data_IF_651809911041
#
_entry.id   IF_651809911041
#
_cell.length_a   1.000
_cell.length_b   1.000
_cell.length_c   1.000
_cell.angle_alpha   90.00
_cell.angle_beta   90.00
_cell.angle_gamma   90.00
#
_symmetry.space_group_name_H-M   'P 1'
#
loop_
_entity.id
_entity.type
_entity.pdbx_description
1 polymer ?
#
# COMPACT_ATOMS: atom_id res chain seq x y z
N UNK A 1 3.13 24.53 -0.62
CA UNK A 1 1.90 24.05 -0.76
C UNK A 1 1.15 23.26 0.40
N UNK A 2 -0.14 24.06 0.27
CA UNK A 2 -0.92 24.14 1.42
C UNK A 2 -0.99 22.25 1.70
N UNK A 3 -1.45 21.93 3.28
CA UNK A 3 -1.25 20.38 3.71
C UNK A 3 -2.93 20.20 2.82
N UNK A 4 -3.90 20.83 2.40
CA UNK A 4 -5.06 20.51 1.98
C UNK A 4 -4.94 19.74 0.67
N UNK A 5 -3.82 20.87 -0.03
CA UNK A 5 -3.45 20.08 -1.65
C UNK A 5 -3.19 19.10 -1.91
N UNK A 6 -1.94 18.89 -0.65
CA UNK A 6 -1.70 17.87 -0.45
C UNK A 6 -2.61 16.16 -0.23
N UNK A 7 -3.45 16.20 0.90
CA UNK A 7 -4.13 15.57 0.58
C UNK A 7 -5.38 15.16 -0.10
N UNK A 8 -5.87 16.23 -1.04
CA UNK A 8 -6.49 16.51 -2.47
C UNK A 8 -6.14 15.62 -3.23
N UNK A 9 -4.97 15.57 -3.14
CA UNK A 9 -4.63 15.08 -4.58
C UNK A 9 -4.02 13.34 -4.21
N UNK A 10 -3.31 13.24 -2.77
CA UNK A 10 -3.36 12.20 -2.63
C UNK A 10 -4.44 11.24 -2.51
N UNK A 11 -5.92 11.72 -2.82
CA UNK A 11 -7.07 11.30 -2.24
C UNK A 11 -7.73 11.22 -3.85
N UNK A 12 -7.23 12.30 -4.60
CA UNK A 12 -7.64 12.03 -6.43
C UNK A 12 -6.66 11.56 -6.97
N UNK A 13 -5.78 11.26 -6.76
CA UNK A 13 -4.86 10.37 -7.81
C UNK A 13 -4.80 9.04 -7.19
N UNK A 14 -4.94 7.83 -8.01
CA UNK A 14 -4.66 6.67 -7.56
C UNK A 14 -3.17 6.60 -7.37
N UNK A 15 -2.34 7.29 -6.22
CA UNK A 15 -1.50 7.53 -5.22
C UNK A 15 -1.21 6.17 -4.70
N UNK A 16 -0.89 4.66 -5.52
CA UNK A 16 -1.06 3.84 -4.89
C UNK A 16 0.53 3.00 -4.19
N UNK A 17 -0.20 3.11 -3.33
CA UNK A 17 0.73 2.99 -1.48
C UNK A 17 -0.15 1.73 -1.13
N UNK A 18 1.38 0.70 -0.80
CA UNK A 18 1.05 -0.42 -0.53
C UNK A 18 1.60 -0.40 1.11
N UNK A 19 1.06 -0.86 1.87
CA UNK A 19 1.36 -1.63 3.05
C UNK A 19 2.08 -2.68 3.13
N UNK A 20 3.31 -3.15 3.36
CA UNK A 20 4.22 -4.34 3.35
C UNK A 20 4.22 -4.81 4.36
N UNK A 21 4.88 -4.27 5.34
CA UNK A 21 4.47 -4.55 7.23
C UNK A 21 4.21 -3.82 8.13
N UNK A 22 3.91 -4.14 9.10
CA UNK A 22 3.46 -3.39 10.18
C UNK A 22 3.79 -3.93 11.68
N UNK A 23 4.77 -3.07 12.28
CA UNK A 23 5.27 -3.61 13.45
C UNK A 23 5.21 -2.40 14.26
N UNK A 24 4.93 -2.94 15.34
CA UNK A 24 4.56 -2.26 17.08
C UNK A 24 5.07 -2.78 18.07
N UNK A 25 5.99 -1.96 18.87
CA UNK A 25 6.49 -2.74 19.72
C UNK A 25 5.63 -2.30 21.09
N UNK A 26 5.81 -3.47 21.88
CA UNK A 26 4.40 -3.11 23.31
C UNK A 26 5.29 -2.58 24.20
N UNK A 27 4.42 -0.82 24.54
CA UNK A 27 5.15 -0.44 25.52
C UNK A 27 5.36 1.00 25.04
N UNK A 28 5.93 0.97 23.85
CA UNK A 28 6.46 1.67 22.92
C UNK A 28 5.54 3.11 22.19
N UNK A 29 5.30 4.65 22.59
CA UNK A 29 4.17 5.29 21.81
C UNK A 29 4.33 5.24 20.14
N UNK A 30 5.16 4.15 19.59
CA UNK A 30 5.78 4.31 18.52
C UNK A 30 5.22 2.75 17.72
N UNK A 31 5.20 3.03 16.37
CA UNK A 31 4.87 1.96 15.12
C UNK A 31 5.79 2.27 14.23
N UNK A 32 6.26 1.12 13.41
CA UNK A 32 7.26 1.36 12.50
C UNK A 32 6.47 0.44 10.97
N UNK A 33 6.73 1.42 9.78
CA UNK A 33 5.69 0.70 8.55
C UNK A 33 6.47 0.65 7.72
N UNK A 34 6.82 -0.65 6.97
CA UNK A 34 6.85 -0.63 5.62
C UNK A 34 6.64 -0.20 4.44
N UNK A 35 6.33 0.98 3.19
CA UNK A 35 5.65 0.76 2.60
C UNK A 35 5.70 0.72 1.38
N UNK A 36 5.47 0.28 0.34
CA UNK A 36 5.80 0.78 -1.27
C UNK A 36 5.03 1.94 -1.61
N UNK A 37 5.52 2.84 -2.24
CA UNK A 37 5.10 3.72 -2.89
C UNK A 37 4.59 3.64 -4.65
N UNK A 38 4.32 4.48 -5.21
CA UNK A 38 3.60 4.77 -6.69
C UNK A 38 4.92 3.88 -7.63
N UNK A 39 5.86 4.15 -7.37
CA UNK A 39 6.80 3.75 -8.77
C UNK A 39 7.96 2.50 -8.53
N UNK A 40 6.60 1.73 -6.93
CA UNK A 40 7.44 0.45 -6.45
C UNK A 40 8.69 0.45 -5.54
N UNK A 41 8.94 2.26 -5.14
CA UNK A 41 10.41 1.79 -4.15
C UNK A 41 9.50 1.56 -2.37
N UNK A 42 10.13 0.99 -1.99
CA UNK A 42 9.88 0.71 -0.64
C UNK A 42 10.85 1.87 0.18
N UNK A 43 9.50 1.85 1.44
CA UNK A 43 10.59 3.28 2.23
C UNK A 43 9.60 2.44 3.51
N UNK A 44 10.46 3.26 4.56
CA UNK A 44 9.96 3.14 6.24
C UNK A 44 9.59 4.26 6.65
N UNK A 45 7.95 4.29 7.16
CA UNK A 45 7.49 4.99 8.05
C UNK A 45 7.55 5.06 9.64
N UNK A 46 7.87 5.71 10.15
CA UNK A 46 7.94 5.75 11.66
C UNK A 46 7.02 6.67 11.88
N UNK A 47 5.97 6.16 13.30
CA UNK A 47 5.20 7.05 13.82
C UNK A 47 5.20 7.21 15.16
N UNK A 48 5.81 8.27 15.87
CA UNK A 48 6.14 8.47 17.13
C UNK A 48 5.89 9.97 17.03
N UNK A 49 6.34 10.49 18.36
CA UNK A 49 6.14 12.25 18.44
C UNK A 49 6.57 13.15 17.40
N UNK A 50 7.43 12.71 16.23
CA UNK A 50 7.63 13.24 15.10
C UNK A 50 7.98 12.32 14.28
N UNK A 51 6.77 12.00 13.20
CA UNK A 51 6.39 11.31 12.43
C UNK A 51 7.84 10.83 11.35
N UNK A 52 8.42 10.52 10.80
CA UNK A 52 9.20 10.32 9.86
C UNK A 52 8.88 9.22 8.67
N UNK A 53 9.97 9.68 7.44
CA UNK A 53 9.56 8.77 6.18
C UNK A 53 10.94 9.15 5.88
N UNK A 54 11.70 8.05 4.93
CA UNK A 54 12.93 8.09 4.57
C UNK A 54 12.70 8.22 3.06
N UNK A 55 11.94 8.58 2.74
CA UNK A 55 11.37 8.94 1.27
C UNK A 55 12.07 10.30 0.82
N UNK A 56 12.23 10.62 -0.07
CA UNK A 56 12.72 12.08 -0.74
C UNK A 56 12.37 13.36 -0.43
N UNK A 57 10.94 13.34 -0.72
CA UNK A 57 9.98 14.03 -0.18
C UNK A 57 9.68 14.63 1.15
N UNK A 58 9.82 13.76 2.47
CA UNK A 58 9.90 13.52 3.83
C UNK A 58 11.33 14.46 3.83
N UNK A 59 12.12 14.12 3.63
CA UNK A 59 13.29 14.43 3.86
C UNK A 59 13.70 16.20 3.08
N UNK A 60 13.08 16.17 2.01
CA UNK A 60 12.82 18.08 1.93
C UNK A 60 12.06 18.84 2.85
N UNK A 61 11.60 18.35 4.10
CA UNK A 61 10.69 19.08 5.12
C UNK A 61 9.45 19.09 4.77
N UNK A 62 8.53 18.31 3.72
CA UNK A 62 7.27 17.88 3.65
C UNK A 62 6.22 16.70 4.20
N UNK A 63 5.27 16.51 4.37
CA UNK A 63 4.53 15.78 4.69
C UNK A 63 3.73 15.05 3.41
N UNK A 64 4.65 14.07 3.71
CA UNK A 64 5.34 13.16 2.50
C UNK A 64 3.55 12.60 2.21
N UNK A 65 3.56 11.82 1.06
CA UNK A 65 2.37 10.69 0.76
C UNK A 65 1.83 9.55 1.31
N UNK A 66 3.35 8.89 1.76
CA UNK A 66 3.47 8.22 2.81
C UNK A 66 2.67 7.85 4.29
N UNK A 67 3.15 9.17 4.73
CA UNK A 67 3.08 9.48 6.07
C UNK A 67 1.51 9.97 6.02
N UNK A 68 0.82 10.44 4.68
CA UNK A 68 -0.30 10.99 4.74
C UNK A 68 -1.45 9.30 4.55
N UNK A 69 -0.36 8.06 3.81
CA UNK A 69 -1.19 6.77 3.35
C UNK A 69 -1.85 6.52 5.12
N UNK A 70 -0.55 6.39 5.79
CA UNK A 70 -0.39 5.83 7.47
C UNK A 70 -1.40 6.28 7.86
N UNK A 71 -1.64 7.84 7.93
CA UNK A 71 -2.47 8.27 9.36
C UNK A 71 -4.27 8.37 8.74
N UNK A 72 -4.60 8.63 7.29
CA UNK A 72 -5.76 8.30 6.74
C UNK A 72 -6.02 6.89 6.32
N UNK A 73 -5.75 6.39 5.89
CA UNK A 73 -6.07 4.81 5.52
C UNK A 73 -5.72 3.79 6.65
N UNK A 74 -4.17 3.99 7.28
CA UNK A 74 -3.73 2.66 8.17
C UNK A 74 -4.33 2.82 9.21
N UNK A 75 -4.17 4.37 10.33
CA UNK A 75 -4.60 4.13 11.10
C UNK A 75 -5.70 4.88 11.35
N UNK A 76 -6.59 5.33 10.10
CA UNK A 76 -7.90 5.70 10.22
C UNK A 76 -8.04 7.41 10.89
N UNK A 77 -7.34 7.87 10.86
CA UNK A 77 -7.22 9.59 12.03
C UNK A 77 -7.82 10.02 11.18
N UNK A 78 -9.53 10.35 11.84
CA UNK A 78 -10.23 11.62 11.25
C UNK A 78 -9.64 12.51 10.81
N UNK A 79 -9.91 13.11 9.00
CA UNK A 79 -9.73 14.34 8.80
C UNK A 79 -10.23 15.53 9.21
N UNK A 80 -11.59 15.30 9.84
CA UNK A 80 -11.87 16.35 11.15
C UNK A 80 -10.89 16.87 12.19
N UNK A 81 -9.71 15.67 12.43
CA UNK A 81 -8.77 16.03 13.60
C UNK A 81 -7.72 16.81 12.77
N UNK A 82 -7.21 17.58 13.90
CA UNK A 82 -5.91 18.10 13.83
C UNK A 82 -4.57 17.39 13.02
N UNK A 83 -4.87 15.66 14.05
CA UNK A 83 -3.83 15.16 13.92
C UNK A 83 -2.68 14.68 13.00
N UNK A 84 -3.70 14.29 11.76
CA UNK A 84 -3.02 13.67 10.75
C UNK A 84 -1.79 14.85 9.68
N UNK A 85 -1.97 16.13 10.09
CA UNK A 85 -1.14 17.08 9.76
C UNK A 85 -0.15 17.60 10.45
N UNK A 86 -0.25 17.58 12.03
CA UNK A 86 0.60 18.26 12.72
C UNK A 86 2.13 17.88 12.91
N UNK A 87 2.86 18.61 13.04
CA UNK A 87 4.00 18.29 12.81
C UNK A 87 4.86 17.50 13.91
N UNK A 88 4.44 17.39 14.74
CA UNK A 88 4.84 16.84 16.09
C UNK A 88 3.26 16.74 17.18
N UNK A 89 3.29 15.05 17.39
CA UNK A 89 2.46 14.98 18.53
C UNK A 89 2.64 14.62 19.89
N UNK A 90 2.08 15.00 20.75
CA UNK A 90 1.72 14.95 22.06
C UNK A 90 1.63 13.27 22.30
N UNK A 91 2.22 12.54 23.18
CA UNK A 91 2.15 11.71 24.07
C UNK A 91 0.84 11.02 24.05
N UNK A 92 0.19 11.69 24.56
CA UNK A 92 -1.22 11.15 24.48
C UNK A 92 -2.10 11.32 23.49
N UNK A 93 -1.91 11.99 22.49
CA UNK A 93 -2.43 12.03 21.16
C UNK A 93 -1.87 10.59 20.43
N UNK A 94 -0.57 10.53 20.22
CA UNK A 94 -0.28 9.13 19.83
C UNK A 94 -1.15 7.63 20.77
N UNK A 95 -1.26 7.67 21.88
CA UNK A 95 -1.69 6.84 22.50
C UNK A 95 -3.53 6.65 21.85
N UNK A 96 -4.04 7.78 21.77
CA UNK A 96 -5.46 7.65 21.29
C UNK A 96 -5.33 7.18 20.55
N UNK A 97 -4.23 7.79 18.99
CA UNK A 97 -4.32 6.80 17.94
C UNK A 97 -4.15 5.89 17.32
N UNK A 98 -3.44 5.51 18.46
CA UNK A 98 -2.80 3.91 18.71
C UNK A 98 -3.58 2.82 19.01
N UNK A 99 -4.28 3.62 20.22
CA UNK A 99 -6.00 2.82 20.69
C UNK A 99 -6.92 2.65 19.66
N UNK A 100 -7.48 3.78 18.83
CA UNK A 100 -8.52 3.81 18.17
C UNK A 100 -8.33 3.40 16.73
N UNK A 101 -6.53 3.33 16.35
CA UNK A 101 -6.25 2.49 15.46
C UNK A 101 -7.11 1.34 14.88
N UNK A 102 -6.98 0.45 13.43
CA UNK A 102 -7.68 -0.69 13.48
C UNK A 102 -6.68 -1.41 14.15
N UNK A 103 -7.29 -2.70 14.67
CA UNK A 103 -5.82 -3.90 14.49
C UNK A 103 -5.33 -3.98 12.89
N UNK A 104 -4.25 -4.78 13.09
CA UNK A 104 -3.64 -5.45 11.41
C UNK A 104 -4.84 -5.93 10.88
N UNK A 105 -5.10 -6.22 9.32
CA UNK A 105 -6.02 -7.35 9.04
C UNK A 105 -6.18 -8.65 8.85
N UNK A 106 -4.78 -8.98 9.64
CA UNK A 106 -4.33 -10.67 10.06
C UNK A 106 -4.86 -10.78 11.65
N UNK A 107 -5.08 -9.59 12.44
CA UNK A 107 -5.75 -9.77 14.03
C UNK A 107 -7.37 -9.93 13.79
N UNK A 108 -7.31 -8.46 12.80
CA UNK A 108 -9.14 -8.31 12.34
C UNK A 108 -9.29 -9.83 12.62
N UNK A 109 -8.92 -10.47 10.96
CA UNK A 109 -9.27 -11.64 10.77
C UNK A 109 -9.54 -12.71 11.70
N UNK A 110 -8.38 -12.83 12.96
CA UNK A 110 -8.49 -13.47 13.34
C UNK A 110 -9.45 -13.72 14.99
N UNK A 111 -9.67 -12.07 15.28
CA UNK A 111 -10.77 -11.95 16.14
C UNK A 111 -11.90 -12.33 15.73
N UNK A 112 -12.55 -11.90 14.31
CA UNK A 112 -13.55 -12.18 13.72
C UNK A 112 -13.91 -13.69 13.66
N UNK A 113 -12.70 -14.66 13.55
CA UNK A 113 -12.67 -15.95 13.02
C UNK A 113 -13.49 -16.60 14.16
N UNK A 114 -13.13 -16.52 15.52
CA UNK A 114 -13.54 -16.50 16.99
C UNK A 114 -14.65 -16.38 17.13
N UNK A 115 -15.14 -14.93 16.70
CA UNK A 115 -16.61 -14.41 17.27
C UNK A 115 -17.54 -15.41 15.92
N UNK A 116 -17.47 -16.32 15.08
CA UNK A 116 -18.15 -16.79 14.26
C UNK A 116 -18.34 -18.07 14.71
N UNK A 117 -17.44 -18.58 15.25
CA UNK A 117 -17.05 -19.98 15.90
C UNK A 117 -18.15 -20.41 17.18
N UNK A 118 -17.80 -19.21 18.23
CA UNK A 118 -18.89 -19.06 18.92
C UNK A 118 -20.18 -19.39 18.98
N UNK A 119 -21.13 -18.71 18.10
CA UNK A 119 -22.42 -18.73 17.27
C UNK A 119 -22.23 -19.69 16.23
N UNK A 120 -21.24 -20.71 15.93
CA UNK A 120 -21.62 -22.15 15.26
C UNK A 120 -21.73 -23.36 16.49
N UNK A 121 -21.66 -23.03 17.53
CA UNK A 121 -21.78 -23.87 18.83
C UNK A 121 -23.02 -24.59 18.93
N UNK A 122 -24.18 -23.43 18.74
CA UNK A 122 -25.37 -23.40 19.08
C UNK A 122 -26.16 -23.65 17.98
N UNK A 123 -26.28 -24.21 17.26
CA UNK A 123 -27.05 -24.75 15.35
C UNK A 123 -26.73 -26.06 14.84
N UNK A 124 -26.82 -27.00 15.44
CA UNK A 124 -27.00 -28.44 14.57
C UNK A 124 -27.89 -28.03 13.55
N UNK A 125 -27.42 -28.19 12.33
CA UNK A 125 -28.26 -27.98 11.21
C UNK A 125 -28.22 -29.24 10.07
N UNK A 126 -29.06 -29.87 10.09
CA UNK A 126 -28.52 -30.91 9.32
C UNK A 126 -28.43 -30.57 7.55
N UNK A 127 -27.85 -31.62 6.97
CA UNK A 127 -26.94 -31.47 6.06
C UNK A 127 -28.31 -32.29 4.71
N UNK A 128 -29.17 -31.07 3.83
CA UNK A 128 -29.72 -31.50 3.10
C UNK A 128 -28.78 -31.12 1.71
N UNK A 129 -28.93 -31.91 0.84
CA UNK A 129 -27.93 -32.15 0.14
C UNK A 129 -28.23 -30.46 -1.46
N UNK A 130 -26.77 -30.08 -1.47
CA UNK A 130 -25.94 -29.29 -2.35
C UNK A 130 -24.70 -29.62 -2.90
N UNK A 131 -24.27 -30.29 -4.00
CA UNK A 131 -22.78 -30.04 -4.36
C UNK A 131 -22.07 -28.87 -3.80
N UNK A 132 -20.78 -29.19 -3.73
CA UNK A 132 -19.43 -28.11 -3.34
C UNK A 132 -19.85 -26.68 -3.84
N UNK A 133 -20.43 -26.06 -3.16
CA UNK A 133 -20.54 -24.96 -3.16
C UNK A 133 -19.23 -24.19 -3.11
N UNK A 134 -18.85 -23.73 -3.95
CA UNK A 134 -17.42 -23.09 -3.77
C UNK A 134 -18.01 -21.91 -2.30
N UNK A 135 -16.88 -22.19 -1.54
CA UNK A 135 -17.06 -21.51 0.22
C UNK A 135 -15.88 -20.36 0.07
N UNK A 136 -16.00 -19.51 -1.03
CA UNK A 136 -15.09 -18.56 -1.24
C UNK A 136 -15.76 -17.49 -0.38
N UNK A 137 -15.14 -16.48 0.34
CA UNK A 137 -16.03 -15.24 1.22
C UNK A 137 -15.76 -14.23 0.34
N UNK A 138 -17.18 -13.80 -0.02
CA UNK A 138 -17.55 -12.85 -0.82
C UNK A 138 -17.23 -11.32 0.16
N UNK A 139 -16.39 -10.03 -0.06
CA UNK A 139 -15.97 -9.29 0.70
C UNK A 139 -17.49 -8.51 0.58
N UNK A 140 -17.89 -8.17 2.12
CA UNK A 140 -19.08 -6.86 2.24
C UNK A 140 -18.29 -5.55 2.30
N UNK A 141 -19.19 -3.99 1.79
CA UNK A 141 -19.18 -3.15 1.44
C UNK A 141 -17.98 -2.17 2.34
N UNK A 142 -17.80 -2.71 3.57
CA UNK A 142 -17.17 -2.11 4.80
C UNK A 142 -15.92 -2.90 4.72
N UNK A 143 -15.51 -4.29 4.20
CA UNK A 143 -14.14 -4.87 4.04
C UNK A 143 -13.28 -3.99 3.47
N UNK A 144 -12.08 -3.80 3.54
CA UNK A 144 -10.77 -3.13 3.24
C UNK A 144 -10.00 -4.33 2.72
N UNK A 145 -9.26 -3.70 1.78
CA UNK A 145 -8.00 -4.78 1.25
C UNK A 145 -6.79 -4.35 2.45
N UNK A 146 -5.72 -5.47 2.36
CA UNK A 146 -5.15 -5.19 3.47
C UNK A 146 -3.96 -4.89 3.19
N UNK A 147 -3.28 -4.42 1.79
CA UNK A 147 -2.00 -4.17 1.26
C UNK A 147 -2.88 -2.78 0.71
N UNK A 148 -3.88 -2.15 -0.20
CA UNK A 148 -3.72 -1.05 -0.24
C UNK A 148 -4.91 -0.19 0.56
N UNK A 149 -5.39 -1.07 1.47
CA UNK A 149 -6.65 -0.23 2.28
C UNK A 149 -7.44 0.34 1.68
N UNK A 150 -8.04 0.22 0.72
CA UNK A 150 -9.47 0.59 -0.35
C UNK A 150 -9.96 -0.23 -0.20
N UNK A 151 -11.65 0.18 -0.16
CA UNK A 151 -12.57 -0.68 -0.12
C UNK A 151 -12.45 -1.82 -1.27
N UNK A 152 -12.99 -2.81 -0.81
CA UNK A 152 -13.16 -4.47 -1.80
C UNK A 152 -14.24 -4.14 -2.78
N UNK A 153 -15.56 -3.39 -2.18
CA UNK A 153 -16.44 -3.72 -3.34
C UNK A 153 -17.20 -2.59 -4.40
N UNK A 154 -15.87 -1.32 -4.34
CA UNK A 154 -15.98 -0.32 -5.34
C UNK A 154 -16.37 -0.73 -6.60
N UNK A 155 -15.72 -1.99 -7.09
CA UNK A 155 -16.15 -2.32 -8.43
C UNK A 155 -16.36 -3.59 -8.73
N UNK A 156 -16.95 -4.03 -7.83
CA UNK A 156 -18.12 -5.30 -8.04
C UNK A 156 -17.78 -6.27 -9.12
N UNK A 157 -16.37 -6.58 -9.27
CA UNK A 157 -15.79 -7.54 -10.67
C UNK A 157 -15.29 -8.82 -9.23
N UNK A 158 -15.63 -9.92 -9.19
CA UNK A 158 -14.84 -11.01 -9.41
C UNK A 158 -13.52 -11.39 -10.35
N UNK A 159 -13.68 -10.87 -11.23
CA UNK A 159 -12.66 -10.71 -12.19
C UNK A 159 -10.87 -9.92 -11.53
N UNK A 160 -11.31 -9.00 -10.84
CA UNK A 160 -10.53 -8.16 -9.75
C UNK A 160 -10.12 -9.02 -8.71
N UNK A 161 -10.84 -9.58 -7.98
CA UNK A 161 -9.99 -10.23 -6.74
C UNK A 161 -9.25 -12.09 -6.90
N UNK A 162 -8.41 -11.73 -6.31
CA UNK A 162 -7.28 -13.33 -5.95
C UNK A 162 -8.28 -14.03 -4.56
N UNK A 163 -8.01 -15.21 -4.30
CA UNK A 163 -8.92 -15.64 -2.91
C UNK A 163 -7.83 -16.65 -2.35
N UNK A 164 -6.96 -17.23 -0.93
CA UNK A 164 -6.84 -17.87 -0.30
C UNK A 164 -7.13 -18.58 -0.38
N UNK A 165 -6.67 -19.88 -0.45
CA UNK A 165 -7.16 -21.50 -0.74
C UNK A 165 -7.43 -21.78 0.44
N UNK A 166 -6.60 -21.40 1.46
CA UNK A 166 -6.66 -21.69 3.01
C UNK A 166 -7.81 -21.07 3.74
N UNK A 167 -7.73 -19.64 4.14
CA UNK A 167 -8.20 -18.60 4.52
C UNK A 167 -9.66 -18.18 3.88
N UNK A 168 -9.74 -18.28 2.79
CA UNK A 168 -10.63 -18.29 1.53
C UNK A 168 -11.07 -16.27 1.82
N UNK A 169 -10.42 -15.72 2.28
CA UNK A 169 -10.38 -14.07 2.23
C UNK A 169 -9.90 -13.58 0.69
N UNK A 170 -10.36 -12.37 0.32
CA UNK A 170 -9.80 -12.16 -0.84
C UNK A 170 -8.73 -10.84 -0.59
N UNK A 171 -7.88 -10.72 -1.88
CA UNK A 171 -7.52 -9.67 -1.91
C UNK A 171 -7.47 -9.07 -3.85
N UNK A 172 -7.32 -7.64 -3.79
CA UNK A 172 -7.25 -6.95 -5.10
C UNK A 172 -6.31 -7.43 -5.88
N UNK A 173 -6.16 -8.29 -7.39
CA UNK A 173 -5.22 -9.13 -7.81
C UNK A 173 -4.11 -7.90 -8.78
N UNK A 174 -4.49 -6.85 -8.33
CA UNK A 174 -3.27 -5.76 -8.57
C UNK A 174 -2.50 -5.71 -7.22
N UNK A 175 -3.24 -5.91 -6.20
CA UNK A 175 -2.55 -6.03 -5.14
C UNK A 175 -1.69 -6.86 -4.93
N UNK A 176 -1.98 -8.15 -5.21
CA UNK A 176 -1.78 -9.60 -4.97
C UNK A 176 -0.41 -10.00 -6.29
N UNK A 177 -0.68 -9.09 -7.25
CA UNK A 177 0.43 -9.24 -7.84
C UNK A 177 2.20 -8.53 -7.71
N UNK A 178 1.69 -7.35 -6.80
CA UNK A 178 2.32 -6.60 -6.18
C UNK A 178 3.04 -7.03 -4.87
N UNK A 179 2.15 -8.04 -4.34
CA UNK A 179 2.99 -8.70 -2.94
C UNK A 179 3.70 -9.69 -3.18
N UNK A 180 3.64 -10.72 -4.53
CA UNK A 180 4.44 -11.72 -5.41
C UNK A 180 5.63 -10.61 -5.56
N UNK A 181 5.71 -9.89 -5.92
CA UNK A 181 6.86 -9.24 -6.80
C UNK A 181 7.98 -8.61 -5.21
N UNK A 182 7.09 -8.27 -4.78
CA UNK A 182 7.88 -7.23 -3.43
C UNK A 182 8.65 -8.69 -2.73
N UNK A 183 7.57 -9.74 -2.49
CA UNK A 183 8.02 -10.89 -1.52
C UNK A 183 9.17 -11.50 -2.11
N UNK A 184 8.87 -12.19 -3.29
CA UNK A 184 10.34 -12.69 -3.82
C UNK A 184 11.35 -11.80 -4.01
N UNK A 185 11.50 -10.32 -3.72
CA UNK A 185 12.78 -9.64 -3.70
C UNK A 185 13.22 -9.82 -2.72
N UNK A 186 12.44 -9.62 -1.35
CA UNK A 186 12.96 -10.17 -0.21
C UNK A 186 13.35 -11.28 -0.03
N UNK A 187 13.58 -12.10 -1.29
CA UNK A 187 13.98 -13.62 -0.71
C UNK A 187 12.85 -14.49 0.08
N UNK A 188 11.36 -13.81 0.62
CA UNK A 188 10.81 -14.41 1.45
C UNK A 188 10.29 -15.44 0.89
N UNK A 189 9.31 -16.07 1.68
CA UNK A 189 8.20 -17.31 1.26
C UNK A 189 6.66 -16.65 1.00
N UNK A 190 6.40 -17.12 -0.19
CA UNK A 190 4.81 -16.27 -0.80
C UNK A 190 4.05 -16.77 0.40
N UNK A 191 3.55 -15.77 1.23
CA UNK A 191 2.61 -16.04 2.00
C UNK A 191 1.52 -15.19 2.09
N UNK A 192 0.37 -15.88 2.59
CA UNK A 192 -1.05 -14.70 2.25
C UNK A 192 -1.00 -13.72 3.57
N UNK A 193 -1.30 -12.74 2.67
CA UNK A 193 -1.54 -11.71 3.71
C UNK A 193 -2.11 -11.50 5.03
N UNK A 194 -3.02 -12.32 4.81
CA UNK A 194 -4.45 -12.70 5.85
C UNK A 194 -3.80 -13.78 6.57
N UNK A 195 -3.70 -15.12 6.51
CA UNK A 195 -3.20 -15.87 7.17
C UNK A 195 -2.08 -16.67 7.76
N UNK A 196 -1.12 -16.18 6.72
CA UNK A 196 0.64 -16.37 6.55
C UNK A 196 0.63 -18.07 5.65
N UNK A 197 -0.46 -18.54 5.95
CA UNK A 197 -0.23 -19.51 5.04
C UNK A 197 0.55 -19.82 3.55
N UNK A 198 0.95 -20.61 3.09
CA UNK A 198 2.22 -21.02 1.73
C UNK A 198 0.83 -20.93 0.68
N UNK A 199 1.14 -19.73 -0.22
CA UNK A 199 0.13 -19.66 -1.51
C UNK A 199 0.68 -20.56 -2.28
N UNK A 200 -0.59 -21.19 -2.17
CA UNK A 200 0.10 -22.26 -3.34
C UNK A 200 -0.87 -22.53 -4.67
N UNK A 201 -0.01 -22.43 -5.57
CA UNK A 201 -1.00 -21.46 -6.92
C UNK A 201 -0.84 -22.87 -7.22
N UNK A 202 -2.38 -23.26 -7.66
CA UNK A 202 -2.85 -24.68 -8.30
C UNK A 202 -2.27 -24.18 -9.45
N UNK A 203 -0.85 -24.76 -9.83
CA UNK A 203 -0.45 -25.58 -10.55
C UNK A 203 -0.02 -26.55 -11.63
N UNK A 204 0.13 -27.33 -12.41
CA UNK A 204 0.46 -28.69 -12.28
C UNK A 204 2.02 -29.37 -11.62
N UNK A 205 1.59 -29.85 -10.92
CA UNK A 205 2.97 -30.75 -10.04
C UNK A 205 4.38 -30.60 -10.95
N UNK A 206 4.93 -30.23 -11.36
CA UNK A 206 6.31 -30.50 -11.89
C UNK A 206 7.26 -29.97 -10.79
N UNK A 207 7.43 -31.09 -9.98
CA UNK A 207 9.17 -31.23 -8.87
C UNK A 207 10.01 -30.99 -10.10
N UNK A 208 10.78 -29.69 -10.26
CA UNK A 208 12.06 -29.72 -10.93
C UNK A 208 12.72 -28.13 -10.25
N UNK A 209 13.59 -28.63 -9.43
CA UNK A 209 14.42 -27.03 -9.12
C UNK A 209 15.02 -26.81 -10.27
N UNK A 210 14.60 -26.22 -11.26
CA UNK A 210 15.75 -25.57 -12.37
C UNK A 210 15.17 -23.68 -12.04
N UNK A 211 16.24 -22.85 -11.20
CA UNK A 211 16.52 -21.74 -11.75
C UNK A 211 16.31 -21.22 -13.07
N UNK A 212 15.37 -21.19 -13.97
CA UNK A 212 15.10 -19.93 -14.93
C UNK A 212 15.01 -18.86 -14.68
N UNK A 213 16.92 -18.14 -14.98
CA UNK A 213 16.86 -16.99 -14.82
C UNK A 213 15.85 -16.22 -16.02
N UNK A 214 14.72 -15.24 -15.35
CA UNK A 214 14.23 -14.08 -16.29
C UNK A 214 15.40 -13.12 -15.88
N UNK A 215 15.93 -13.17 -17.41
CA UNK A 215 16.94 -11.84 -17.48
C UNK A 215 16.06 -11.09 -17.74
N UNK A 216 15.05 -9.69 -17.25
CA UNK A 216 15.22 -8.97 -17.13
C UNK A 216 16.07 -7.57 -17.28
N UNK A 217 16.06 -7.05 -18.61
CA UNK A 217 17.07 -6.36 -19.09
C UNK A 217 18.07 -5.27 -18.16
N UNK A 218 18.97 -5.45 -17.56
CA UNK A 218 19.71 -4.76 -16.46
C UNK A 218 20.10 -3.23 -17.21
N UNK A 219 19.51 -1.99 -16.81
CA UNK A 219 20.28 -0.85 -16.98
C UNK A 219 21.30 -0.75 -16.02
N UNK A 220 22.52 0.17 -16.36
CA UNK A 220 23.65 0.38 -16.05
C UNK A 220 23.87 0.24 -14.80
N UNK A 221 23.01 0.85 -13.83
CA UNK A 221 23.80 1.80 -12.49
C UNK A 221 22.61 0.64 -11.26
N UNK A 222 22.19 -0.26 -11.42
CA UNK A 222 22.57 -1.34 -10.25
C UNK A 222 20.53 -1.21 -9.72
N UNK A 223 20.08 -0.11 -10.21
CA UNK A 223 18.17 -0.45 -9.75
C UNK A 223 17.55 -0.89 -10.77
N UNK A 224 16.70 -2.01 -9.98
CA UNK A 224 15.90 -2.75 -10.75
C UNK A 224 14.62 -1.87 -10.72
N UNK A 225 13.58 -1.40 -11.48
CA UNK A 225 12.67 -0.82 -11.85
C UNK A 225 11.53 -2.29 -11.75
N UNK A 226 10.86 -2.38 -11.24
CA UNK A 226 8.97 -2.92 -11.05
C UNK A 226 7.90 -2.48 -11.45
N UNK A 227 7.91 -1.03 -12.50
CA UNK A 227 6.66 -1.15 -13.27
C UNK A 227 6.46 -1.73 -14.31
N UNK A 228 7.37 -2.70 -15.08
CA UNK A 228 7.40 -3.36 -15.91
C UNK A 228 6.68 -4.47 -15.77
N UNK A 229 7.25 -5.16 -14.58
CA UNK A 229 6.93 -6.71 -13.61
C UNK A 229 5.57 -6.82 -13.31
N UNK A 230 5.17 -5.63 -12.36
CA UNK A 230 3.34 -5.43 -11.88
C UNK A 230 2.43 -5.78 -12.82
N UNK A 231 2.51 -5.70 -14.02
CA UNK A 231 1.34 -6.34 -15.16
C UNK A 231 0.35 -4.92 -14.96
N UNK A 232 0.63 -4.16 -14.07
CA UNK A 232 -0.17 -2.81 -13.81
C UNK A 232 -0.07 -1.69 -14.88
N UNK A 233 0.60 -1.94 -16.21
CA UNK A 233 0.69 -0.69 -17.07
C UNK A 233 1.73 0.53 -16.53
N UNK A 234 2.17 0.49 -15.08
CA UNK A 234 2.68 1.95 -14.22
C UNK A 234 3.87 1.91 -15.20
N UNK A 235 3.46 3.66 -15.84
CA UNK A 235 4.81 4.11 -16.59
C UNK A 235 6.33 4.13 -15.47
N UNK A 236 7.06 3.88 -16.24
CA UNK A 236 8.49 3.76 -15.83
C UNK A 236 9.07 5.29 -15.50
N UNK A 237 8.60 5.80 -16.20
CA UNK A 237 8.36 7.69 -15.87
C UNK A 237 7.47 7.93 -14.75
N UNK A 238 8.34 8.53 -13.63
CA UNK A 238 7.56 9.30 -12.77
C UNK A 238 7.13 10.46 -12.99
N UNK A 239 5.81 10.40 -12.76
CA UNK A 239 5.11 11.42 -12.65
C UNK A 239 5.48 12.69 -12.25
N UNK A 240 6.00 13.53 -12.70
CA UNK A 240 6.98 14.77 -12.07
C UNK A 240 5.97 15.89 -12.46
N UNK A 241 5.19 15.95 -12.63
CA UNK A 241 3.58 17.09 -12.89
C UNK A 241 3.59 17.62 -11.43
N UNK A 242 3.46 17.30 -10.22
CA UNK A 242 3.39 16.96 -8.62
C UNK A 242 4.65 17.85 -8.38
N UNK A 243 6.01 17.76 -9.04
CA UNK A 243 6.95 18.69 -8.43
C UNK A 243 6.69 20.23 -8.47
N UNK A 244 7.51 20.98 -7.58
CA UNK A 244 7.46 22.28 -7.56
C UNK A 244 8.44 22.65 -8.32
N UNK A 245 8.09 23.42 -9.95
CA UNK A 245 8.64 23.78 -10.44
C UNK A 245 8.69 25.43 -10.43
N UNK A 246 9.75 25.68 -9.72
CA UNK A 246 9.97 27.13 -9.21
C UNK A 246 9.90 28.01 -10.11
N UNK A 247 10.12 29.08 -9.92
CA UNK A 247 10.44 30.15 -11.43
C UNK A 247 11.80 29.91 -12.37
N UNK A 248 11.42 29.82 -13.63
CA UNK A 248 12.24 29.02 -14.34
C UNK A 248 13.19 30.40 -15.05
N UNK A 249 14.34 30.56 -13.73
CA UNK A 249 15.41 31.23 -14.33
C UNK A 249 16.15 30.51 -14.99
N UNK A 250 16.14 31.54 -16.15
CA UNK A 250 16.71 31.28 -17.54
C UNK A 250 15.72 30.89 -18.90
N UNK A 251 14.82 31.17 -19.46
CA UNK A 251 15.06 32.14 -20.72
C UNK A 251 15.58 32.97 -20.94
N UNK A 252 17.17 33.23 -20.89
CA UNK A 252 17.22 34.43 -22.05
C UNK A 252 17.06 34.34 -23.03
N UNK A 253 15.97 35.49 -23.95
CA UNK A 253 15.78 35.70 -24.81
C UNK A 253 17.14 36.38 -25.42
N UNK A 254 17.59 35.59 -25.99
CA UNK A 254 18.55 36.39 -27.07
C UNK A 254 18.24 37.08 -28.62
N UNK A 255 17.32 37.77 -28.00
CA UNK A 255 16.57 38.54 -29.43
C UNK A 255 17.61 40.04 -29.54
N UNK A 256 18.17 39.61 -30.40
CA UNK A 256 19.63 40.71 -30.85
C UNK A 256 18.58 42.02 -31.36
N UNK A 257 18.46 43.24 -30.91
CA UNK A 257 18.72 44.40 -31.40
C UNK A 257 19.53 44.90 -31.82
N UNK A 258 20.10 44.90 -33.07
CA UNK A 258 20.58 45.70 -33.93
C UNK A 258 19.63 46.80 -34.14
N UNK A 259 20.09 48.11 -33.72
CA UNK A 259 19.78 49.38 -34.50
C UNK A 259 20.68 49.69 -34.57
N UNK A 260 21.34 50.21 -35.82
CA UNK A 260 22.48 50.84 -36.48
C UNK A 260 22.48 52.42 -35.43
N UNK A 261 23.51 52.97 -35.68
CA UNK A 261 23.83 54.90 -35.74
C UNK A 261 24.88 54.52 -36.95
N UNK A 262 24.89 55.24 -37.90
CA UNK A 262 25.86 56.19 -38.67
C UNK A 262 27.15 56.40 -38.83
N UNK A 263 28.01 55.79 -39.39
CA UNK A 263 28.77 56.82 -39.97
C UNK A 263 29.16 56.35 -41.48
#
# INVERSE_FOLDING_TARGET
MAIQTRLERYMSQSSRTYLIDRQREEGENKEEFTVQGSTGNVYTVTIDEVSHCDCPDHLKGNRCKHILFIFVKVLQVPLTSGLWYQKALLPSELASIFSSAPAPPQLRQQLRNIHTNESVVGAGREKTGRGPKDSRRIPEAEDDCPICYDKMNENKLEKVLDWCVVCRNTVHKECWGTWKTTTARQGKPLTCVWCRAPWTVAGPSTSNHHSDSIYASREDEGYLNLGSISGSGASPVRDTSTYYHGPRRGQNSYGVSRRGYYM
#
